data_IF_233535308173
#
_entry.id   IF_233535308173
#
_cell.length_a   1.000
_cell.length_b   1.000
_cell.length_c   1.000
_cell.angle_alpha   90.00
_cell.angle_beta   90.00
_cell.angle_gamma   90.00
#
_symmetry.space_group_name_H-M   'P 1'
#
loop_
_entity.id
_entity.type
_entity.pdbx_description
1 polymer ?
#
# COMPACT_ATOMS: atom_id res chain seq x y z
N UNK A 1 27.47 -13.78 41.38
CA UNK A 1 27.65 -14.03 40.08
C UNK A 1 26.75 -15.22 39.74
N UNK A 2 26.26 -16.05 40.74
CA UNK A 2 24.59 -17.40 40.12
C UNK A 2 23.42 -16.60 39.76
N UNK A 3 23.07 -15.48 40.26
CA UNK A 3 21.62 -14.84 39.75
C UNK A 3 21.75 -14.46 38.51
N UNK A 4 23.13 -13.60 37.46
CA UNK A 4 23.05 -14.01 36.17
C UNK A 4 23.17 -14.94 35.63
N UNK A 5 23.70 -15.83 35.90
CA UNK A 5 23.53 -17.41 35.35
C UNK A 5 22.34 -17.71 35.02
N UNK A 6 21.32 -17.86 36.44
CA UNK A 6 19.96 -18.28 36.37
C UNK A 6 19.23 -17.10 35.33
N UNK A 7 19.48 -16.27 35.37
CA UNK A 7 18.51 -15.10 34.16
C UNK A 7 19.13 -15.09 32.59
N UNK A 8 19.98 -15.76 32.54
CA UNK A 8 20.64 -16.22 31.22
C UNK A 8 20.32 -17.76 30.56
N UNK A 9 19.70 -18.75 31.67
CA UNK A 9 20.00 -19.93 31.44
C UNK A 9 17.96 -19.70 31.71
N UNK A 10 17.04 -19.04 32.21
CA UNK A 10 15.66 -18.69 31.71
C UNK A 10 15.45 -17.82 30.55
N UNK A 11 16.18 -17.00 30.18
CA UNK A 11 16.08 -16.58 28.86
C UNK A 11 16.72 -17.56 27.49
N UNK A 12 17.07 -18.10 27.77
CA UNK A 12 17.69 -19.33 26.56
C UNK A 12 16.68 -20.38 27.00
N UNK A 13 16.34 -20.82 28.18
CA UNK A 13 14.41 -21.30 27.96
C UNK A 13 13.76 -21.36 27.59
N UNK A 14 13.35 -19.63 27.61
CA UNK A 14 11.98 -19.02 26.81
C UNK A 14 12.33 -18.95 25.29
N UNK A 15 13.39 -18.29 24.90
CA UNK A 15 13.64 -18.39 23.42
C UNK A 15 13.44 -19.54 22.73
N UNK A 16 13.94 -21.16 23.23
CA UNK A 16 13.56 -22.17 23.12
C UNK A 16 12.06 -22.53 23.13
N UNK A 17 11.02 -22.38 24.04
CA UNK A 17 10.12 -22.70 24.23
C UNK A 17 8.34 -22.11 23.41
N UNK A 18 9.33 -20.93 22.78
CA UNK A 18 8.89 -20.05 22.58
C UNK A 18 7.81 -19.92 21.00
N UNK A 19 7.08 -20.93 20.42
CA UNK A 19 6.50 -20.65 18.90
C UNK A 19 5.51 -19.49 19.28
N UNK A 20 5.65 -18.71 20.33
CA UNK A 20 4.43 -17.01 20.73
C UNK A 20 5.16 -16.40 19.88
N UNK A 21 6.83 -16.01 19.96
CA UNK A 21 7.21 -15.03 19.39
C UNK A 21 7.68 -15.09 17.82
N UNK A 22 7.77 -16.55 17.15
CA UNK A 22 7.57 -16.35 15.97
C UNK A 22 6.29 -15.57 15.82
N UNK A 23 6.76 -14.09 15.34
CA UNK A 23 4.76 -13.77 14.76
C UNK A 23 4.29 -14.66 13.82
N UNK A 24 2.85 -15.29 14.06
CA UNK A 24 2.44 -15.96 13.20
C UNK A 24 2.52 -15.61 11.77
N UNK A 25 3.06 -16.13 11.11
CA UNK A 25 3.53 -16.01 9.30
C UNK A 25 2.03 -14.93 9.09
N UNK A 26 2.12 -14.04 9.38
CA UNK A 26 0.54 -13.16 8.69
C UNK A 26 0.22 -13.94 7.71
N UNK A 27 -1.22 -14.93 7.47
CA UNK A 27 -1.27 -15.17 6.42
C UNK A 27 -2.08 -14.01 6.01
N UNK A 28 -1.19 -12.60 5.18
CA UNK A 28 -1.71 -11.42 4.37
C UNK A 28 -2.52 -12.51 3.57
N UNK A 29 -3.66 -12.85 3.33
CA UNK A 29 -4.47 -12.68 2.63
C UNK A 29 -3.73 -12.53 0.84
N UNK A 30 -2.49 -12.71 0.64
CA UNK A 30 -2.14 -12.56 -0.71
C UNK A 30 -2.96 -12.11 -1.47
N UNK A 31 -3.66 -10.57 -1.65
CA UNK A 31 -4.80 -10.78 -2.97
C UNK A 31 -3.71 -11.08 -3.94
N UNK A 32 -4.46 -12.18 -4.78
CA UNK A 32 -3.95 -12.71 -5.90
C UNK A 32 -3.39 -11.49 -6.84
N UNK A 33 -2.20 -11.56 -6.98
CA UNK A 33 -1.47 -10.22 -7.92
C UNK A 33 -2.34 -10.82 -9.28
N UNK A 34 -3.17 -10.09 -9.66
CA UNK A 34 -3.95 -9.84 -10.91
C UNK A 34 -2.87 -9.79 -11.83
N UNK A 35 -1.93 -9.25 -11.59
CA UNK A 35 -0.68 -8.76 -12.58
C UNK A 35 0.05 -9.69 -13.21
N UNK A 36 0.47 -10.96 -12.19
CA UNK A 36 1.50 -11.98 -12.65
C UNK A 36 0.43 -13.31 -13.17
N UNK A 37 -1.36 -12.78 -13.50
CA UNK A 37 -1.70 -14.38 -13.66
C UNK A 37 -1.46 -14.27 -15.67
N UNK A 38 -1.17 -15.28 -15.82
CA UNK A 38 -0.53 -15.49 -17.47
C UNK A 38 -1.79 -15.13 -18.46
N UNK A 39 -2.51 -15.08 -18.07
CA UNK A 39 -3.79 -14.42 -19.14
C UNK A 39 -3.95 -12.87 -19.33
N UNK A 40 -4.00 -12.12 -18.36
CA UNK A 40 -3.64 -10.97 -18.54
C UNK A 40 -2.48 -10.61 -19.14
N UNK A 41 -0.97 -11.37 -19.16
CA UNK A 41 -0.12 -10.83 -19.63
C UNK A 41 -0.55 -10.97 -20.89
N UNK A 42 -1.01 -12.24 -21.49
CA UNK A 42 -1.29 -12.73 -22.80
C UNK A 42 -2.35 -11.73 -23.07
N UNK A 43 -3.40 -11.27 -22.70
CA UNK A 43 -4.41 -10.38 -23.55
C UNK A 43 -3.70 -8.93 -23.60
N UNK A 44 -2.29 -8.50 -22.90
CA UNK A 44 -1.57 -6.88 -22.84
C UNK A 44 -0.80 -7.33 -24.26
N UNK A 45 -0.49 -8.75 -24.35
CA UNK A 45 0.69 -8.81 -25.41
C UNK A 45 0.02 -9.02 -26.93
N UNK A 46 -1.28 -9.61 -26.95
CA UNK A 46 -1.63 -9.67 -28.10
C UNK A 46 -2.96 -8.81 -28.68
N UNK A 47 -2.61 -7.46 -27.53
CA UNK A 47 -3.42 -6.53 -28.10
C UNK A 47 -2.63 -5.32 -28.49
N UNK A 48 -1.49 -4.71 -28.14
CA UNK A 48 -0.37 -4.06 -27.93
C UNK A 48 0.64 -4.43 -28.76
N UNK A 49 1.30 -5.98 -28.85
CA UNK A 49 2.10 -6.27 -29.97
C UNK A 49 1.35 -6.62 -31.31
N UNK A 50 0.68 -7.50 -31.44
CA UNK A 50 0.33 -8.18 -32.22
C UNK A 50 -1.06 -7.25 -33.03
N UNK A 51 -2.02 -6.50 -32.05
CA UNK A 51 -2.77 -5.41 -32.17
C UNK A 51 -3.89 -6.49 -33.02
N UNK A 52 -4.29 -7.42 -32.27
CA UNK A 52 -5.59 -8.49 -32.51
C UNK A 52 -6.54 -7.75 -31.72
N UNK A 53 -7.77 -7.91 -32.75
CA UNK A 53 -9.11 -7.51 -32.36
C UNK A 53 -9.78 -8.14 -31.13
N UNK A 54 -10.59 -7.82 -30.26
CA UNK A 54 -11.32 -8.61 -29.03
C UNK A 54 -11.86 -9.69 -29.32
N UNK A 55 -12.47 -10.26 -30.41
CA UNK A 55 -12.86 -11.05 -30.77
C UNK A 55 -11.98 -12.19 -31.02
N UNK A 56 -10.81 -11.96 -31.88
CA UNK A 56 -10.00 -12.85 -31.59
C UNK A 56 -9.46 -13.41 -30.72
N UNK A 57 -8.83 -12.58 -29.76
CA UNK A 57 -8.41 -12.88 -28.46
C UNK A 57 -9.37 -13.78 -27.12
N UNK A 58 -10.39 -13.82 -27.42
CA UNK A 58 -11.15 -14.64 -27.15
C UNK A 58 -11.38 -15.77 -27.65
N UNK A 59 -11.23 -16.15 -28.72
CA UNK A 59 -11.59 -17.04 -29.62
C UNK A 59 -10.04 -18.02 -28.90
N UNK A 60 -8.86 -17.56 -28.94
CA UNK A 60 -7.64 -17.91 -29.17
C UNK A 60 -7.41 -18.30 -27.36
N UNK A 61 -8.02 -17.76 -26.51
CA UNK A 61 -7.69 -17.84 -25.39
C UNK A 61 -8.79 -18.96 -24.61
N UNK A 62 -10.01 -19.06 -25.05
CA UNK A 62 -10.97 -20.09 -24.91
C UNK A 62 -10.78 -21.47 -25.86
N UNK A 63 -9.91 -21.24 -27.02
CA UNK A 63 -9.15 -22.45 -27.96
C UNK A 63 -7.99 -23.15 -26.59
N UNK A 64 -7.07 -22.29 -26.20
CA UNK A 64 -6.18 -22.09 -24.70
C UNK A 64 -6.61 -23.16 -23.56
N UNK A 65 -7.67 -23.02 -22.90
CA UNK A 65 -8.52 -22.75 -22.24
C UNK A 65 -9.10 -24.43 -21.98
N UNK A 66 -10.28 -24.65 -23.59
CA UNK A 66 -10.35 -26.14 -24.42
C UNK A 66 -9.32 -27.21 -24.28
N UNK A 67 -8.18 -26.55 -24.70
CA UNK A 67 -7.03 -27.37 -25.05
C UNK A 67 -6.90 -28.32 -23.62
N UNK A 68 -6.47 -27.33 -22.49
CA UNK A 68 -6.05 -27.36 -21.28
C UNK A 68 -6.95 -28.19 -20.24
N UNK A 69 -8.90 -28.61 -20.71
CA UNK A 69 -10.01 -29.26 -20.41
C UNK A 69 -10.69 -28.35 -18.95
N UNK A 70 -10.50 -26.89 -19.45
CA UNK A 70 -11.22 -25.40 -18.60
C UNK A 70 -12.37 -25.40 -19.32
N UNK A 71 -13.52 -25.07 -18.90
CA UNK A 71 -14.72 -23.84 -19.35
C UNK A 71 -14.01 -22.70 -20.21
N UNK A 72 -14.36 -22.69 -21.13
CA UNK A 72 -14.58 -21.20 -22.33
C UNK A 72 -15.39 -20.40 -21.69
N UNK A 73 -14.41 -19.32 -20.68
CA UNK A 73 -15.51 -18.52 -20.09
C UNK A 73 -15.20 -16.97 -20.50
N UNK A 74 -14.28 -17.39 -21.24
CA UNK A 74 -14.03 -15.64 -21.33
C UNK A 74 -15.04 -14.91 -22.65
N UNK A 75 -15.94 -13.36 -22.98
CA UNK A 75 -15.94 -12.85 -23.19
C UNK A 75 -15.82 -11.66 -23.67
N UNK A 76 -15.77 -10.86 -25.20
CA UNK A 76 -15.69 -9.96 -25.25
C UNK A 76 -15.28 -8.70 -23.98
N UNK A 77 -16.39 -8.43 -23.84
CA UNK A 77 -16.45 -8.06 -22.50
C UNK A 77 -16.13 -8.09 -21.13
N UNK A 78 -15.54 -9.34 -20.75
CA UNK A 78 -14.64 -9.88 -19.77
C UNK A 78 -13.27 -9.71 -20.26
N UNK A 79 -12.76 -9.90 -21.74
CA UNK A 79 -11.13 -9.22 -22.03
C UNK A 79 -11.12 -8.01 -22.02
N UNK A 80 -11.75 -7.23 -22.62
CA UNK A 80 -11.81 -6.03 -22.68
C UNK A 80 -11.62 -5.44 -20.71
N UNK A 81 -12.82 -5.87 -20.15
CA UNK A 81 -12.80 -5.11 -18.91
C UNK A 81 -11.46 -5.82 -17.91
N UNK A 82 -10.60 -6.81 -18.38
CA UNK A 82 -9.47 -7.25 -17.40
C UNK A 82 -8.04 -6.46 -18.40
N UNK A 83 -7.99 -6.40 -19.98
CA UNK A 83 -7.49 -5.14 -20.33
C UNK A 83 -7.28 -3.68 -19.87
N UNK A 84 -8.22 -3.18 -19.50
CA UNK A 84 -8.29 -2.16 -19.12
C UNK A 84 -7.41 -2.24 -17.14
N UNK A 85 -8.44 -2.64 -16.48
CA UNK A 85 -7.66 -3.09 -15.23
C UNK A 85 -6.57 -3.36 -14.86
N UNK A 86 -5.87 -4.16 -15.45
CA UNK A 86 -4.32 -4.82 -15.39
C UNK A 86 -3.76 -4.48 -16.07
N UNK A 87 -3.86 -3.95 -17.80
CA UNK A 87 -2.27 -3.51 -18.53
C UNK A 87 -1.82 -2.17 -17.46
N UNK A 88 -2.77 -1.37 -16.88
CA UNK A 88 -1.97 -0.29 -16.14
C UNK A 88 -1.02 -1.13 -15.25
N UNK A 89 -1.63 -1.70 -14.43
CA UNK A 89 -0.27 -2.47 -13.43
C UNK A 89 0.51 -3.14 -13.22
N UNK A 90 0.38 -4.44 -14.76
CA UNK A 90 1.58 -4.59 -15.35
C UNK A 90 2.29 -3.76 -15.66
N UNK A 91 2.62 -2.61 -16.81
CA UNK A 91 3.02 -2.05 -16.74
C UNK A 91 4.35 -0.75 -16.01
N UNK A 92 3.19 -0.38 -14.52
CA UNK A 92 3.71 -0.03 -13.55
C UNK A 92 4.73 -1.28 -13.03
N UNK A 93 4.64 -2.64 -12.71
CA UNK A 93 5.45 -3.14 -12.45
C UNK A 93 6.40 -3.60 -13.27
N UNK A 94 6.34 -3.23 -14.25
CA UNK A 94 7.80 -3.77 -15.31
C UNK A 94 8.58 -2.68 -14.88
N UNK A 95 8.58 -1.05 -15.06
CA UNK A 95 8.82 -0.32 -14.42
C UNK A 95 9.19 0.72 -15.53
N UNK A 96 8.50 0.82 -16.66
CA UNK A 96 8.78 1.37 -17.69
C UNK A 96 8.73 2.78 -17.61
N UNK A 97 10.03 3.86 -17.39
CA UNK A 97 9.90 4.56 -17.26
C UNK A 97 9.32 5.53 -18.14
N UNK A 98 7.69 6.73 -17.58
CA UNK A 98 7.38 7.54 -18.73
C UNK A 98 6.02 6.70 -18.92
N UNK A 99 5.62 5.61 -18.37
CA UNK A 99 4.46 5.38 -18.44
C UNK A 99 3.11 5.93 -17.75
N UNK A 100 2.24 5.83 -18.31
CA UNK A 100 0.92 7.17 -17.99
C UNK A 100 -0.43 5.91 -18.49
N UNK A 101 -0.83 4.82 -17.36
CA UNK A 101 -2.29 4.20 -17.37
C UNK A 101 -2.74 4.72 -18.83
N UNK A 102 -3.57 6.50 -18.26
CA UNK A 102 -4.39 6.68 -19.38
C UNK A 102 -4.27 6.77 -20.76
N UNK A 103 -3.48 6.81 -21.35
CA UNK A 103 -2.44 6.59 -22.64
C UNK A 103 -2.91 5.38 -23.34
N UNK A 104 -3.59 4.15 -22.69
CA UNK A 104 -3.98 3.06 -23.07
C UNK A 104 -5.64 2.95 -22.89
N UNK A 105 -5.69 3.39 -22.39
CA UNK A 105 -7.25 4.43 -22.27
C UNK A 105 -7.86 4.98 -23.59
N UNK A 106 -9.27 4.53 -24.15
CA UNK A 106 -9.75 5.48 -24.95
C UNK A 106 -10.57 6.63 -24.47
N UNK A 107 -10.29 6.81 -23.43
CA UNK A 107 -10.75 7.75 -22.68
C UNK A 107 -9.75 9.18 -23.13
N UNK A 108 -10.16 9.89 -23.83
CA UNK A 108 -9.65 11.59 -24.63
C UNK A 108 -9.40 12.16 -23.56
N UNK A 109 -7.57 12.32 -23.42
CA UNK A 109 -7.08 13.15 -22.13
C UNK A 109 -7.50 15.08 -22.65
N UNK A 110 -8.59 15.64 -21.96
CA UNK A 110 -8.41 17.15 -22.67
C UNK A 110 -7.42 17.85 -22.13
N UNK A 111 -6.57 17.61 -21.04
CA UNK A 111 -5.51 18.38 -20.67
C UNK A 111 -3.78 17.76 -21.15
N UNK A 112 -4.17 16.68 -22.45
CA UNK A 112 -3.69 16.60 -23.25
C UNK A 112 -3.14 17.28 -24.76
N UNK A 113 -4.01 16.94 -24.96
CA UNK A 113 -4.13 17.65 -26.50
C UNK A 113 -4.43 19.27 -26.33
N UNK A 114 -3.71 19.71 -25.94
CA UNK A 114 -4.00 21.69 -26.52
C UNK A 114 -3.78 21.47 -28.17
N UNK A 115 -4.56 21.98 -28.44
CA UNK A 115 -5.03 21.97 -29.97
C UNK A 115 -3.80 23.29 -30.46
N UNK A 116 -2.99 23.72 -31.37
CA UNK A 116 -2.29 24.97 -31.39
C UNK A 116 -3.25 26.27 -31.35
N UNK A 117 -4.51 25.50 -31.86
CA UNK A 117 -5.84 26.74 -31.86
C UNK A 117 -6.43 27.19 -30.86
N UNK A 118 -6.45 27.70 -30.18
CA UNK A 118 -7.22 27.63 -28.97
C UNK A 118 -8.64 27.49 -28.89
N UNK A 119 -9.66 27.51 -27.14
CA UNK A 119 -10.78 27.48 -26.77
C UNK A 119 -10.63 26.17 -26.30
N UNK A 120 -9.71 25.24 -25.32
CA UNK A 120 -10.09 23.85 -24.61
C UNK A 120 -10.21 24.86 -23.15
N UNK A 121 -10.99 25.62 -22.69
CA UNK A 121 -10.97 26.16 -21.08
C UNK A 121 -10.58 24.69 -19.87
N UNK A 122 -9.54 24.81 -19.54
CA UNK A 122 -8.86 24.35 -18.60
C UNK A 122 -9.98 24.10 -17.50
N UNK A 123 -10.95 23.09 -16.86
CA UNK A 123 -11.42 22.83 -15.80
C UNK A 123 -10.46 22.86 -14.69
N UNK A 124 -10.36 23.98 -14.35
CA UNK A 124 -9.69 24.24 -12.63
C UNK A 124 -10.78 23.80 -11.62
N UNK A 125 -11.79 23.20 -11.88
CA UNK A 125 -13.04 22.79 -10.95
C UNK A 125 -12.26 21.57 -10.47
N UNK A 126 -11.86 21.42 -9.50
CA UNK A 126 -11.55 19.99 -8.63
C UNK A 126 -9.80 20.55 -7.57
N UNK A 127 -9.02 21.12 -8.10
CA UNK A 127 -8.05 21.08 -6.95
C UNK A 127 -8.25 22.36 -5.80
N UNK A 128 -7.72 21.50 -4.85
CA UNK A 128 -7.93 22.38 -3.34
C UNK A 128 -6.37 23.33 -3.62
N UNK A 129 -6.75 24.13 -3.21
CA UNK A 129 -6.01 25.52 -3.14
C UNK A 129 -6.16 25.79 -1.85
N UNK A 130 -4.65 26.99 -1.29
CA UNK A 130 -4.76 27.46 -0.40
C UNK A 130 -5.04 28.96 -0.80
N UNK A 131 -5.95 29.92 -0.34
CA UNK A 131 -6.69 31.06 -1.24
C UNK A 131 -5.41 32.00 -0.72
N UNK A 132 -4.45 32.11 -1.14
CA UNK A 132 -3.49 33.38 -1.01
C UNK A 132 -3.58 33.83 -2.05
N UNK A 133 -4.31 35.26 -1.96
CA UNK A 133 -4.24 36.35 -3.23
C UNK A 133 -2.65 36.49 -4.11
N UNK A 134 -1.56 36.44 -3.17
CA UNK A 134 -0.20 36.90 -4.00
C UNK A 134 0.44 35.56 -4.35
N UNK A 135 0.36 34.43 -3.96
CA UNK A 135 0.98 32.75 -4.12
C UNK A 135 -0.13 31.79 -3.64
N UNK A 136 -0.77 31.70 -5.06
CA UNK A 136 -1.60 30.23 -4.98
C UNK A 136 -1.21 29.22 -5.58
N UNK A 137 -0.45 28.22 -4.19
CA UNK A 137 0.02 27.10 -4.49
C UNK A 137 -0.82 26.30 -4.54
N UNK A 138 -1.17 24.89 -5.26
CA UNK A 138 -1.64 23.47 -5.37
C UNK A 138 -1.27 23.24 -4.29
N UNK A 139 -2.50 22.37 -2.87
CA UNK A 139 -2.31 21.58 -1.63
C UNK A 139 -2.26 20.29 -2.63
N UNK A 140 -0.99 19.65 -2.64
CA UNK A 140 -0.56 18.32 -3.10
C UNK A 140 -1.72 17.14 -1.43
N UNK A 141 -2.92 16.47 -2.51
CA UNK A 141 -3.73 15.67 -1.57
C UNK A 141 -3.04 14.77 -0.89
N UNK A 142 -1.92 14.30 -0.84
CA UNK A 142 -1.01 13.33 0.18
C UNK A 142 0.02 14.14 0.75
N UNK A 143 -0.80 14.41 2.39
CA UNK A 143 0.12 15.30 3.20
C UNK A 143 1.30 13.80 3.79
N UNK A 144 1.36 13.06 4.00
CA UNK A 144 1.62 12.21 4.18
C UNK A 144 2.69 11.49 3.14
N UNK A 145 3.91 11.79 3.46
CA UNK A 145 5.22 11.60 2.50
C UNK A 145 6.51 10.52 3.43
N UNK A 146 6.27 9.50 3.22
CA UNK A 146 7.86 8.51 3.78
C UNK A 146 8.85 9.37 3.91
N UNK A 147 9.40 9.21 4.59
CA UNK A 147 11.24 10.05 4.92
C UNK A 147 11.94 9.74 4.05
N UNK A 148 12.60 10.38 2.98
CA UNK A 148 13.31 9.87 2.29
C UNK A 148 14.78 9.37 3.38
N UNK A 149 15.44 7.83 3.19
CA UNK A 149 16.31 7.04 3.91
C UNK A 149 17.48 8.60 4.15
N UNK A 150 18.17 9.13 3.21
CA UNK A 150 18.61 10.16 3.89
C UNK A 150 18.72 10.96 4.69
N UNK A 151 16.85 12.06 4.34
CA UNK A 151 16.30 13.21 5.38
C UNK A 151 16.47 11.96 6.63
N UNK A 152 16.21 10.63 6.77
CA UNK A 152 15.96 10.12 8.14
C UNK A 152 17.08 9.93 8.95
N UNK A 153 18.05 10.05 8.63
CA UNK A 153 19.43 9.71 9.69
C UNK A 153 20.35 11.61 9.99
N UNK A 154 20.15 11.90 8.91
CA UNK A 154 20.75 13.40 9.19
C UNK A 154 19.78 14.60 9.59
N UNK A 155 18.42 14.07 9.44
CA UNK A 155 17.35 14.90 10.02
C UNK A 155 17.20 15.07 11.39
N UNK A 156 17.18 13.48 12.06
CA UNK A 156 16.84 13.56 13.62
C UNK A 156 18.11 14.09 14.41
N UNK A 157 19.47 14.29 13.56
CA UNK A 157 20.30 14.75 14.31
C UNK A 157 19.75 16.61 14.41
N UNK A 158 19.26 16.73 14.03
CA UNK A 158 18.91 18.43 14.45
C UNK A 158 18.25 18.78 15.62
N UNK A 159 18.66 19.62 15.68
CA UNK A 159 18.59 19.99 17.56
C UNK A 159 16.50 20.31 17.47
N UNK A 160 16.16 20.75 16.67
CA UNK A 160 14.80 20.95 16.44
C UNK A 160 13.82 19.52 16.50
N UNK A 161 14.20 18.75 15.72
CA UNK A 161 13.49 17.49 15.36
C UNK A 161 13.96 16.63 17.19
N UNK A 162 15.29 16.70 17.66
CA UNK A 162 15.59 16.14 18.74
C UNK A 162 14.72 16.45 19.73
N UNK A 163 14.26 17.52 19.69
CA UNK A 163 13.53 18.32 21.10
C UNK A 163 12.05 17.90 20.38
N UNK A 164 11.85 17.74 19.51
CA UNK A 164 10.39 17.36 19.01
C UNK A 164 9.89 15.60 19.30
N UNK A 165 10.96 14.55 19.03
CA UNK A 165 11.41 14.03 19.73
C UNK A 165 11.15 13.62 21.31
N UNK A 166 11.83 14.17 21.97
CA UNK A 166 11.65 14.11 23.09
C UNK A 166 10.50 14.85 23.64
N UNK A 167 9.64 15.44 23.26
CA UNK A 167 8.13 15.46 23.49
C UNK A 167 7.02 14.92 22.74
N UNK A 168 7.48 13.78 21.68
CA UNK A 168 6.65 12.46 21.55
C UNK A 168 7.11 11.66 22.52
N UNK A 169 8.02 11.27 22.87
CA UNK A 169 8.37 10.46 23.75
C UNK A 169 7.59 10.61 25.40
N UNK A 170 7.64 12.00 25.77
CA UNK A 170 6.98 11.94 27.35
C UNK A 170 5.68 12.23 26.98
N UNK A 171 5.04 12.32 25.74
CA UNK A 171 3.24 12.01 25.03
C UNK A 171 3.16 10.48 25.61
N UNK A 172 4.09 10.37 24.99
CA UNK A 172 3.57 8.68 24.55
C UNK A 172 3.66 8.15 25.78
N UNK A 173 4.47 8.13 26.59
CA UNK A 173 5.18 7.69 28.24
C UNK A 173 3.81 8.05 29.36
N UNK A 174 3.72 9.56 29.23
CA UNK A 174 2.32 10.06 29.83
C UNK A 174 1.04 8.97 29.65
N UNK A 175 0.64 8.45 28.36
CA UNK A 175 -0.65 7.87 27.88
C UNK A 175 -0.02 6.09 27.39
N UNK A 176 0.93 5.96 27.93
CA UNK A 176 1.34 4.47 27.91
C UNK A 176 0.32 3.03 28.36
N UNK A 177 -0.08 3.71 29.40
CA UNK A 177 -0.94 2.88 30.24
C UNK A 177 -2.70 3.09 29.73
N UNK A 178 -2.84 4.09 29.31
CA UNK A 178 -4.14 4.29 28.75
C UNK A 178 -3.71 3.13 26.97
N UNK A 179 -2.81 3.17 25.93
CA UNK A 179 -2.30 2.42 25.25
C UNK A 179 -2.60 0.72 25.54
N UNK A 180 -1.95 1.02 27.02
CA UNK A 180 -2.28 -0.59 27.46
C UNK A 180 -3.39 -1.52 27.81
N UNK A 181 -4.31 -0.24 28.39
CA UNK A 181 -5.85 -0.16 28.55
C UNK A 181 -6.27 -0.31 27.16
N UNK A 182 -6.61 0.11 26.28
CA UNK A 182 -6.76 -0.21 24.77
C UNK A 182 -6.65 -1.79 24.29
N UNK A 183 -5.55 -2.65 24.27
CA UNK A 183 -4.80 -3.23 23.78
C UNK A 183 -5.52 -4.69 25.00
N UNK A 184 -5.65 -4.20 26.31
CA UNK A 184 -6.62 -5.19 27.18
C UNK A 184 -8.05 -5.27 26.79
N UNK A 185 -8.60 -4.53 26.01
CA UNK A 185 -9.38 -4.51 25.93
C UNK A 185 -9.79 -4.99 24.82
N UNK A 186 -9.13 -4.62 23.30
CA UNK A 186 -9.16 -5.66 22.31
C UNK A 186 -9.01 -7.46 22.32
N UNK A 187 -7.80 -7.66 23.45
CA UNK A 187 -7.78 -9.09 23.96
C UNK A 187 -8.99 -9.55 24.44
N UNK A 188 -9.62 -8.90 25.80
CA UNK A 188 -10.21 -9.55 26.62
C UNK A 188 -12.09 -8.99 26.47
N UNK A 189 -12.56 -8.03 25.49
CA UNK A 189 -13.52 -7.42 25.22
C UNK A 189 -14.00 -6.61 26.46
N UNK A 190 -13.17 -6.55 27.05
CA UNK A 190 -13.59 -5.67 28.63
C UNK A 190 -12.62 -4.34 28.79
N UNK A 191 -13.02 -3.41 29.47
CA UNK A 191 -12.83 -2.19 29.37
C UNK A 191 -11.86 -1.77 30.99
N UNK A 192 -11.10 -1.81 31.15
CA UNK A 192 -9.70 -1.88 31.91
C UNK A 192 -9.76 -0.56 32.51
N UNK A 193 -9.02 0.19 33.76
CA UNK A 193 -8.63 1.22 34.34
C UNK A 193 -7.13 1.37 34.28
N UNK A 194 -6.18 2.20 33.01
CA UNK A 194 -5.05 2.25 33.13
C UNK A 194 -4.57 2.40 34.56
N UNK A 195 -4.79 3.00 35.19
CA UNK A 195 -4.06 2.95 36.59
C UNK A 195 -4.35 1.37 37.34
N UNK A 196 -5.12 0.79 37.59
CA UNK A 196 -5.35 -0.29 38.28
C UNK A 196 -4.39 -1.32 37.55
N UNK A 197 -4.16 -1.47 36.32
CA UNK A 197 -3.37 -2.18 35.23
C UNK A 197 -1.82 -1.79 35.51
N UNK A 198 -1.12 -0.51 35.41
CA UNK A 198 -0.08 -0.02 36.22
C UNK A 198 0.46 -0.76 37.47
N UNK A 199 -0.63 -0.68 38.59
CA UNK A 199 -0.48 -0.88 39.97
C UNK A 199 -0.38 -2.64 40.11
N UNK A 200 -1.14 -3.11 38.97
CA UNK A 200 -0.83 -5.07 39.08
C UNK A 200 0.18 -5.00 38.17
N UNK A 201 0.66 -4.33 37.07
CA UNK A 201 2.22 -4.62 36.93
C UNK A 201 3.16 -4.52 37.68
N UNK A 202 3.34 -3.36 38.64
CA UNK A 202 4.54 -2.82 39.13
C UNK A 202 4.36 -3.75 40.77
N UNK A 203 3.20 -4.51 41.03
CA UNK A 203 3.19 -5.37 41.85
C UNK A 203 3.59 -7.11 41.62
N UNK A 204 3.73 -7.30 40.34
CA UNK A 204 4.10 -8.40 39.79
C UNK A 204 6.06 -8.38 39.99
#
# INVERSE_FOLDING_TARGET
MDSLKRARVIKSEIEKNISVLTPEDKKVSTRRNDDEDPENVAIKSLRQEQKWSWNEIVDHLNQERLNKGEAAIFTETAVYSRYVRNTPRIATSIGEIGFDPKDYMHLRNPNKYTQAQGTGVISKAGKKRIKDYDNATELKANVRQPVTAELQDKGLEEVEKTEQLMKAVAKCERNFWKYVADEMERATTKMYDPEELASRFHAI
#
